data_IF_485426767624
#
_entry.id   IF_485426767624
#
_cell.length_a   1.000
_cell.length_b   1.000
_cell.length_c   1.000
_cell.angle_alpha   90.00
_cell.angle_beta   90.00
_cell.angle_gamma   90.00
#
_symmetry.space_group_name_H-M   'P 1'
#
loop_
_entity.id
_entity.type
_entity.pdbx_description
1 polymer ?
#
# COMPACT_ATOMS: atom_id res chain seq x y z
N UNK A 1 11.56 -25.80 2.21
CA UNK A 1 10.51 -25.15 1.16
C UNK A 1 9.63 -23.82 1.46
N UNK A 2 9.41 -23.23 2.65
CA UNK A 2 8.82 -22.35 2.88
C UNK A 2 9.34 -20.82 2.50
N UNK A 3 10.45 -20.67 1.56
CA UNK A 3 10.91 -19.24 1.53
C UNK A 3 10.39 -18.97 0.25
N UNK A 4 10.69 -19.63 -0.86
CA UNK A 4 9.67 -19.56 -2.46
C UNK A 4 8.53 -19.61 -2.26
N UNK A 5 7.53 -19.77 -1.61
CA UNK A 5 6.37 -19.30 -1.29
C UNK A 5 5.59 -18.68 -0.99
N UNK A 6 7.02 -17.44 0.40
CA UNK A 6 6.66 -16.60 0.91
C UNK A 6 7.17 -15.26 -0.25
N UNK A 7 8.00 -15.66 -0.77
CA UNK A 7 8.53 -14.49 -1.36
C UNK A 7 7.60 -13.75 -2.59
N UNK A 8 6.71 -14.52 -3.27
CA UNK A 8 5.80 -14.28 -4.26
C UNK A 8 4.56 -13.45 -4.09
N UNK A 9 4.81 -14.26 -2.89
CA UNK A 9 3.00 -13.70 -1.90
C UNK A 9 3.64 -11.66 -1.19
N UNK A 10 4.69 -11.72 -1.27
CA UNK A 10 5.16 -10.23 -0.84
C UNK A 10 5.53 -9.38 -1.85
N UNK A 11 5.85 -9.60 -3.22
CA UNK A 11 5.43 -8.95 -4.53
C UNK A 11 3.90 -8.43 -4.78
N UNK A 12 3.30 -9.55 -4.68
CA UNK A 12 2.07 -9.49 -4.74
C UNK A 12 1.61 -8.60 -3.86
N UNK A 13 1.54 -8.71 -2.99
CA UNK A 13 1.02 -7.81 -1.87
C UNK A 13 1.50 -6.31 -2.03
N UNK A 14 2.80 -6.31 -2.36
CA UNK A 14 3.83 -4.72 -2.80
C UNK A 14 2.58 -4.41 -4.06
N UNK A 15 2.67 -5.18 -5.00
CA UNK A 15 1.93 -4.44 -6.45
C UNK A 15 1.02 -3.69 -5.93
N UNK A 16 -0.16 -5.16 -5.04
CA UNK A 16 -1.69 -4.71 -4.77
C UNK A 16 -1.21 -3.37 -3.99
N UNK A 17 -0.44 -2.86 -3.42
CA UNK A 17 -0.13 -1.60 -2.33
C UNK A 17 -0.09 -0.46 -2.96
N UNK A 18 0.29 -0.90 -4.39
CA UNK A 18 0.25 0.30 -5.21
C UNK A 18 -1.22 0.76 -5.70
N UNK A 19 -1.42 -0.25 -6.35
CA UNK A 19 -2.80 -0.98 -6.84
C UNK A 19 -3.98 0.32 -6.19
N UNK A 20 -3.91 -0.24 -4.70
CA UNK A 20 -4.95 0.08 -3.12
C UNK A 20 -4.83 2.05 -3.73
N UNK A 21 -3.50 2.38 -3.37
CA UNK A 21 -3.35 3.72 -3.33
C UNK A 21 -3.84 4.60 -4.98
N UNK A 22 -3.47 3.69 -6.00
CA UNK A 22 -4.54 4.27 -7.33
C UNK A 22 -5.85 4.60 -7.60
N UNK A 23 -6.44 3.34 -6.74
CA UNK A 23 -7.91 3.33 -6.44
C UNK A 23 -8.51 4.32 -5.75
N UNK A 24 -7.79 4.84 -4.44
CA UNK A 24 -8.09 5.49 -3.43
C UNK A 24 -8.14 6.74 -4.49
N UNK A 25 -7.07 6.91 -5.02
CA UNK A 25 -7.42 8.38 -5.74
C UNK A 25 -8.55 8.33 -6.94
N UNK A 26 -8.57 7.18 -7.52
CA UNK A 26 -10.10 7.30 -8.34
C UNK A 26 -11.26 7.06 -7.54
N UNK A 27 -11.23 6.66 -6.41
CA UNK A 27 -12.48 6.70 -5.62
C UNK A 27 -12.93 8.36 -5.50
N UNK A 28 -11.78 9.11 -5.27
CA UNK A 28 -11.69 10.52 -4.88
C UNK A 28 -12.34 11.94 -6.46
N UNK A 29 -12.06 11.22 -7.71
CA UNK A 29 -12.47 11.58 -8.77
C UNK A 29 -13.20 11.25 -9.52
N UNK A 30 -13.70 10.00 -9.59
CA UNK A 30 -14.90 9.61 -10.43
C UNK A 30 -16.16 8.98 -9.41
N UNK A 31 -17.17 9.59 -9.31
CA UNK A 31 -18.55 8.95 -8.43
C UNK A 31 -19.46 7.97 -9.19
N UNK A 32 -18.48 7.62 -10.29
CA UNK A 32 -19.59 6.49 -10.60
C UNK A 32 -19.93 5.08 -9.92
N UNK A 33 -21.21 4.76 -9.36
CA UNK A 33 -21.42 4.06 -8.38
C UNK A 33 -20.66 2.79 -8.59
N UNK A 34 -20.54 2.26 -9.91
CA UNK A 34 -20.08 0.73 -10.68
C UNK A 34 -18.52 0.93 -10.09
N UNK A 35 -18.17 1.67 -10.45
CA UNK A 35 -16.51 1.95 -9.87
C UNK A 35 -16.24 1.71 -8.69
N UNK A 36 -17.10 2.73 -7.96
CA UNK A 36 -17.20 2.49 -6.50
C UNK A 36 -17.18 1.49 -5.55
N UNK A 37 -18.34 0.61 -6.18
CA UNK A 37 -18.52 -0.41 -5.21
C UNK A 37 -17.48 -1.29 -6.15
N UNK A 38 -17.17 -1.80 -6.89
CA UNK A 38 -16.31 -2.45 -7.41
C UNK A 38 -14.31 -2.60 -6.86
N UNK A 39 -13.93 -0.93 -6.50
CA UNK A 39 -13.17 -0.34 -5.78
C UNK A 39 -13.18 -0.66 -3.89
N UNK A 40 -14.58 -1.14 -3.15
CA UNK A 40 -14.61 -1.05 -2.10
C UNK A 40 -14.33 -3.01 -1.98
N UNK A 41 -14.95 -3.70 -3.10
CA UNK A 41 -14.61 -4.92 -3.26
C UNK A 41 -13.21 -5.14 -3.31
N UNK A 42 -12.64 -4.83 -4.30
CA UNK A 42 -11.12 -5.07 -4.25
C UNK A 42 -10.18 -4.44 -3.28
N UNK A 43 -10.56 -3.60 -2.40
CA UNK A 43 -9.69 -2.79 -1.46
C UNK A 43 -9.69 -3.87 -0.57
N UNK A 44 -10.97 -4.30 -0.42
CA UNK A 44 -11.28 -5.33 1.13
C UNK A 44 -10.49 -6.61 1.16
N UNK A 45 -10.33 -7.23 0.04
CA UNK A 45 -9.84 -8.41 -0.50
C UNK A 45 -7.81 -8.13 -0.24
N UNK A 46 -7.52 -6.94 -0.56
CA UNK A 46 -6.37 -5.99 -0.58
C UNK A 46 -5.73 -6.35 1.22
N UNK A 47 -7.00 -5.59 1.94
CA UNK A 47 -6.53 -5.19 3.26
C UNK A 47 -6.75 -6.27 4.19
N UNK A 48 -7.46 -7.51 3.63
CA UNK A 48 -7.40 -8.19 4.51
C UNK A 48 -6.17 -9.45 4.18
N UNK A 49 -5.60 -8.94 3.05
CA UNK A 49 -4.36 -9.56 3.07
C UNK A 49 -3.30 -9.15 4.12
N UNK A 50 -3.37 -7.82 3.69
CA UNK A 50 -2.39 -6.97 4.54
C UNK A 50 -2.12 -7.24 6.04
N UNK A 51 -3.76 -7.26 6.18
CA UNK A 51 -3.62 -7.61 7.88
C UNK A 51 -3.08 -8.86 8.50
N UNK A 52 -3.09 -10.02 7.17
CA UNK A 52 -2.43 -11.23 7.08
C UNK A 52 -0.65 -11.09 7.39
N UNK A 53 -0.14 -10.18 6.46
CA UNK A 53 1.17 -10.16 6.31
C UNK A 53 1.98 -9.97 7.47
N UNK A 54 3.21 -10.57 7.84
CA UNK A 54 4.23 -10.47 8.43
C UNK A 54 4.57 -9.01 8.77
N UNK A 55 4.67 -8.49 10.01
CA UNK A 55 5.36 -7.14 10.42
C UNK A 55 6.32 -6.46 9.47
N UNK A 56 7.35 -7.43 9.30
CA UNK A 56 8.44 -6.58 8.06
C UNK A 56 7.97 -6.41 7.39
N UNK A 57 6.88 -7.08 6.33
CA UNK A 57 6.26 -7.19 5.03
C UNK A 57 5.58 -5.60 4.81
N UNK A 58 4.53 -5.66 5.86
CA UNK A 58 3.92 -4.28 5.91
C UNK A 58 4.96 -3.27 6.39
N UNK A 59 5.64 -3.43 7.14
CA UNK A 59 7.29 -2.56 7.08
C UNK A 59 7.46 -1.80 5.92
N UNK A 60 7.94 -2.89 4.71
CA UNK A 60 8.25 -2.84 3.93
C UNK A 60 7.40 -2.03 3.05
N UNK A 61 6.16 -2.67 2.78
CA UNK A 61 5.10 -1.97 2.01
C UNK A 61 4.97 -0.50 2.26
N UNK A 62 5.07 0.16 3.98
CA UNK A 62 4.86 1.15 4.14
C UNK A 62 5.86 2.42 3.90
N UNK A 63 7.81 1.81 3.61
CA UNK A 63 8.81 1.97 3.43
C UNK A 63 8.26 2.96 1.63
N UNK A 64 7.70 1.59 0.81
CA UNK A 64 7.37 2.29 -0.28
C UNK A 64 6.06 3.05 -0.81
N UNK A 65 5.13 2.88 0.68
CA UNK A 65 3.85 4.29 -0.34
C UNK A 65 4.03 5.70 -0.37
N UNK A 66 3.44 6.51 -0.31
CA UNK A 66 3.11 7.32 -0.69
C UNK A 66 3.57 8.12 0.64
N UNK A 67 2.93 7.56 1.50
CA UNK A 67 2.80 8.42 2.76
C UNK A 67 4.28 8.36 3.24
N UNK A 68 5.29 7.63 3.37
CA UNK A 68 6.28 7.72 3.39
C UNK A 68 7.17 8.67 3.03
N UNK A 69 7.35 8.62 1.66
CA UNK A 69 7.52 9.90 1.05
C UNK A 69 7.17 11.13 1.16
N UNK A 70 6.17 11.61 1.53
CA UNK A 70 5.42 12.92 1.87
C UNK A 70 5.99 12.82 3.66
N UNK A 71 6.33 11.96 3.90
CA UNK A 71 6.60 12.01 5.94
C UNK A 71 8.33 12.37 5.66
N UNK A 72 9.27 11.81 4.51
CA UNK A 72 10.08 12.31 4.54
C UNK A 72 10.55 13.85 3.51
N UNK A 73 9.69 13.77 2.79
CA UNK A 73 9.76 15.19 2.23
C UNK A 73 9.92 16.49 3.38
N UNK A 74 8.80 16.07 4.38
CA UNK A 74 8.16 16.60 5.35
C UNK A 74 9.23 16.91 6.44
N UNK A 75 10.00 16.08 7.06
CA UNK A 75 10.83 16.07 7.63
C UNK A 75 12.50 16.57 7.19
N UNK A 76 12.65 16.02 5.63
CA UNK A 76 13.71 17.02 5.07
C UNK A 76 13.06 18.35 5.22
N UNK A 77 12.63 19.02 4.84
CA UNK A 77 11.90 20.44 5.07
C UNK A 77 11.92 21.00 6.92
N UNK A 78 11.97 19.94 7.50
CA UNK A 78 12.22 20.54 8.58
C UNK A 78 13.66 20.34 9.27
N UNK A 79 14.66 19.38 8.28
CA UNK A 79 15.99 19.48 9.12
C UNK A 79 16.12 18.52 10.33
N UNK A 80 15.01 17.51 10.42
CA UNK A 80 15.05 16.18 11.03
C UNK A 80 15.83 15.01 10.51
N UNK A 81 16.23 15.18 9.04
CA UNK A 81 16.69 14.17 8.45
C UNK A 81 18.20 13.96 9.60
N UNK A 82 18.30 13.13 10.36
CA UNK A 82 19.82 13.02 10.98
C UNK A 82 20.13 11.68 10.56
N UNK A 83 21.75 12.21 9.94
CA UNK A 83 22.32 10.83 9.49
C UNK A 83 22.97 9.92 10.20
#
# INVERSE_FOLDING_TARGET
>A
MAKQQTEPIADDLMADSLQAENYLKQGRTCSLATIQLGLEDWLHHYLYRYQKASPDLRFKIFLYSSFYDRKIVHDIERGEVNE
#
